data_IF_533751184177
#
_entry.id   IF_533751184177
#
_cell.length_a   1.000
_cell.length_b   1.000
_cell.length_c   1.000
_cell.angle_alpha   90.00
_cell.angle_beta   90.00
_cell.angle_gamma   90.00
#
_symmetry.space_group_name_H-M   'P 1'
#
loop_
_entity.id
_entity.type
_entity.pdbx_description
1 polymer ?
#
# COMPACT_ATOMS: atom_id res chain seq x y z
N UNK A 1 3.74 -1.61 -8.61
CA UNK A 1 3.47 -1.53 -6.98
C UNK A 1 4.48 -0.64 -6.65
N UNK A 2 5.20 -0.43 -6.61
CA UNK A 2 5.89 0.48 -5.33
C UNK A 2 5.13 1.84 -4.83
N UNK A 3 5.04 2.68 -5.98
CA UNK A 3 4.72 3.77 -6.09
C UNK A 3 3.90 4.22 -4.81
N UNK A 4 3.32 3.89 -4.67
CA UNK A 4 2.15 3.70 -3.48
C UNK A 4 2.78 3.85 -1.82
N UNK A 5 4.14 2.90 -1.99
CA UNK A 5 4.99 3.03 -0.69
C UNK A 5 5.86 4.57 -0.33
N UNK A 6 6.43 4.23 -1.39
CA UNK A 6 6.78 6.27 -2.03
C UNK A 6 6.24 6.86 -1.32
N UNK A 7 5.11 7.61 -1.66
CA UNK A 7 3.95 8.43 -1.03
C UNK A 7 3.99 8.30 0.01
N UNK A 8 2.96 7.14 0.30
CA UNK A 8 3.15 6.73 2.30
C UNK A 8 4.54 7.28 2.74
N UNK A 9 5.21 6.53 2.39
CA UNK A 9 6.21 7.23 3.23
C UNK A 9 6.52 8.91 3.46
N UNK A 10 6.45 9.55 2.73
CA UNK A 10 6.66 11.11 2.26
C UNK A 10 4.96 11.31 3.44
N UNK A 11 4.32 10.48 3.19
CA UNK A 11 3.35 11.18 4.40
C UNK A 11 3.52 10.93 5.77
N UNK A 12 4.29 9.82 5.95
CA UNK A 12 4.13 9.15 7.12
C UNK A 12 5.68 10.07 7.78
N UNK A 13 6.37 11.09 6.91
CA UNK A 13 7.57 11.54 7.23
C UNK A 13 6.96 13.26 7.86
N UNK A 14 5.67 13.27 6.84
CA UNK A 14 4.74 14.70 7.53
C UNK A 14 3.81 14.27 8.89
N UNK A 15 3.54 13.23 8.48
CA UNK A 15 3.20 12.53 9.93
C UNK A 15 3.53 12.72 11.27
N UNK A 16 4.80 11.87 11.34
CA UNK A 16 5.73 11.57 12.34
C UNK A 16 6.84 12.53 12.83
N UNK A 17 7.13 13.26 11.61
CA UNK A 17 8.18 14.24 11.94
C UNK A 17 7.70 15.62 12.16
N UNK A 18 7.18 16.32 11.47
CA UNK A 18 6.45 17.35 11.45
C UNK A 18 5.31 17.19 11.95
N UNK A 19 4.81 16.42 12.86
CA UNK A 19 3.56 16.17 12.95
C UNK A 19 2.65 17.06 12.85
N UNK A 20 1.93 17.05 12.00
CA UNK A 20 0.95 17.28 10.94
C UNK A 20 -0.31 16.55 10.20
N UNK A 21 -1.25 17.38 10.37
CA UNK A 21 -2.65 16.38 9.92
C UNK A 21 -2.22 15.68 8.23
N UNK A 22 -2.25 15.09 7.79
CA UNK A 22 -1.54 14.80 6.55
C UNK A 22 -3.17 13.78 5.73
N UNK A 23 -3.42 14.39 4.43
CA UNK A 23 -4.47 14.26 3.91
C UNK A 23 -4.01 13.70 2.98
N UNK A 24 -3.86 12.15 2.60
CA UNK A 24 -3.37 11.27 1.56
C UNK A 24 -4.56 10.98 0.61
N UNK A 25 -4.15 11.15 -0.79
CA UNK A 25 -4.90 10.41 -1.62
C UNK A 25 -3.85 9.79 -2.57
N UNK A 26 -4.92 8.21 -2.92
CA UNK A 26 -4.92 7.56 -3.48
C UNK A 26 -5.48 6.61 -4.60
N UNK A 27 -5.34 7.36 -5.77
CA UNK A 27 -6.17 6.78 -6.95
C UNK A 27 -5.14 6.27 -7.70
N UNK A 28 -5.62 5.00 -8.05
CA UNK A 28 -6.54 4.08 -7.49
C UNK A 28 -6.06 2.85 -7.10
N UNK A 29 -6.56 2.87 -5.55
CA UNK A 29 -5.56 1.46 -4.95
C UNK A 29 -5.84 0.27 -5.54
N UNK A 30 -6.76 0.17 -6.68
CA UNK A 30 -7.03 -1.13 -6.88
C UNK A 30 -5.75 -1.39 -7.94
N UNK A 31 -5.29 -0.52 -8.91
CA UNK A 31 -4.03 -0.43 -10.04
C UNK A 31 -2.55 -0.80 -8.74
N UNK A 32 -2.78 -0.69 -7.53
CA UNK A 32 -1.79 -1.29 -7.21
C UNK A 32 -1.57 -2.85 -6.36
N UNK A 33 -3.21 -3.41 -6.60
CA UNK A 33 -3.46 -4.71 -6.40
C UNK A 33 -3.09 -5.62 -7.91
N UNK A 34 -3.86 -5.05 -8.93
CA UNK A 34 -3.60 -5.69 -10.45
C UNK A 34 -2.09 -5.28 -10.42
N UNK A 35 -1.39 -4.50 -10.28
CA UNK A 35 -0.04 -4.51 -10.83
C UNK A 35 1.00 -6.09 -9.81
N UNK A 36 0.31 -6.11 -8.59
CA UNK A 36 0.84 -7.12 -8.17
C UNK A 36 0.55 -8.07 -8.41
N UNK A 37 -0.51 -8.57 -9.16
CA UNK A 37 -1.39 -9.86 -9.23
C UNK A 37 -0.10 -9.95 -11.02
N UNK A 38 -0.03 -8.99 -11.81
CA UNK A 38 0.89 -9.32 -12.93
C UNK A 38 2.08 -9.60 -12.56
N UNK A 39 2.79 -8.85 -11.79
CA UNK A 39 3.86 -9.77 -11.42
C UNK A 39 3.96 -10.57 -10.47
N UNK A 40 3.05 -10.97 -9.67
CA UNK A 40 2.70 -12.39 -9.25
C UNK A 40 3.23 -13.51 -10.54
N UNK A 41 2.02 -13.29 -11.39
CA UNK A 41 2.38 -14.31 -12.95
C UNK A 41 3.60 -14.32 -13.21
N UNK A 42 4.47 -13.18 -13.26
CA UNK A 42 6.02 -13.33 -14.13
C UNK A 42 6.57 -13.75 -13.36
N UNK A 43 6.69 -13.85 -11.71
CA UNK A 43 7.41 -14.40 -10.92
C UNK A 43 7.05 -15.91 -10.75
N UNK A 44 5.73 -16.72 -11.76
CA UNK A 44 5.61 -18.63 -11.53
C UNK A 44 4.65 -18.63 -10.39
N UNK A 45 4.23 -17.74 -9.07
CA UNK A 45 3.72 -17.57 -8.17
C UNK A 45 2.42 -18.23 -8.11
N UNK A 46 1.70 -19.66 -8.03
CA UNK A 46 0.67 -19.96 -8.29
C UNK A 46 -0.54 -18.96 -8.13
N UNK A 47 -1.65 -18.87 -9.31
CA UNK A 47 -2.97 -17.37 -9.00
C UNK A 47 -3.59 -18.40 -7.48
N UNK A 48 -3.98 -17.34 -6.64
CA UNK A 48 -4.66 -17.55 -5.73
C UNK A 48 -6.45 -17.46 -6.46
N UNK A 49 -7.36 -17.69 -5.73
CA UNK A 49 -9.07 -17.00 -5.93
C UNK A 49 -9.01 -15.95 -6.89
N UNK A 50 -9.73 -16.19 -7.62
CA UNK A 50 -10.56 -15.05 -8.74
C UNK A 50 -8.74 -14.82 -9.63
N UNK A 51 -7.73 -15.24 -9.56
CA UNK A 51 -6.28 -15.06 -10.16
C UNK A 51 -5.35 -13.99 -9.30
N UNK A 52 -6.06 -13.35 -8.27
CA UNK A 52 -4.92 -12.50 -7.36
C UNK A 52 -3.89 -13.15 -6.79
N UNK A 53 -2.64 -12.54 -6.14
CA UNK A 53 -1.77 -12.97 -6.21
C UNK A 53 -1.95 -13.76 -4.72
N UNK A 54 -1.63 -14.46 -4.03
CA UNK A 54 -1.83 -15.25 -2.70
C UNK A 54 -1.31 -14.40 -1.58
N UNK A 55 -0.22 -13.01 -1.95
CA UNK A 55 0.14 -12.31 -0.57
C UNK A 55 -0.97 -11.49 -0.57
N UNK A 56 -2.27 -11.06 -1.27
CA UNK A 56 -2.55 -10.03 -1.80
C UNK A 56 -3.33 -9.02 -0.27
N UNK A 57 -3.39 -9.82 0.80
CA UNK A 57 -4.32 -9.99 2.11
C UNK A 57 -2.98 -9.50 2.73
N UNK A 58 -1.69 -10.00 2.73
CA UNK A 58 -0.62 -9.05 3.80
C UNK A 58 -0.48 -7.63 3.22
N UNK A 59 -0.10 -7.87 1.79
CA UNK A 59 0.60 -7.02 0.77
C UNK A 59 -0.45 -5.71 0.87
N UNK A 60 -2.23 -5.73 1.24
CA UNK A 60 -2.64 -4.91 1.49
C UNK A 60 -2.97 -4.35 2.68
N UNK A 61 -2.88 -5.51 3.97
CA UNK A 61 -2.46 -5.44 5.02
C UNK A 61 -1.34 -4.40 5.79
N UNK A 62 -0.25 -4.36 5.00
CA UNK A 62 0.80 -3.75 5.32
C UNK A 62 0.87 -2.57 5.10
N UNK A 63 -0.18 -2.27 3.66
CA UNK A 63 -0.03 -0.55 3.21
C UNK A 63 -1.00 0.08 4.05
N UNK A 64 -2.04 -0.64 4.23
CA UNK A 64 -3.47 -0.17 4.91
C UNK A 64 -3.24 0.42 6.49
N UNK A 65 -2.53 -0.81 7.49
CA UNK A 65 -1.95 -0.48 8.98
C UNK A 65 -1.22 0.64 9.05
N UNK A 66 -0.27 1.12 7.95
CA UNK A 66 1.02 2.21 7.91
C UNK A 66 -0.31 3.61 7.71
N UNK A 67 -1.49 3.67 6.94
CA UNK A 67 -2.46 4.57 7.34
C UNK A 67 -3.49 4.72 8.27
N UNK A 68 -2.70 5.16 9.43
CA UNK A 68 -3.39 5.45 10.71
C UNK A 68 -3.00 6.18 11.35
N UNK A 69 -3.72 7.20 12.40
CA UNK A 69 -3.29 8.09 13.19
C UNK A 69 -2.60 7.41 14.23
N UNK A 70 -1.49 8.96 14.53
CA UNK A 70 -1.09 8.02 15.33
C UNK A 70 -1.13 9.10 16.88
N UNK A 71 0.07 9.08 17.68
CA UNK A 71 0.19 10.28 19.11
C UNK A 71 0.88 11.34 18.21
N UNK A 72 1.72 11.15 17.30
CA UNK A 72 2.45 12.38 16.53
C UNK A 72 1.65 13.00 15.59
N UNK A 73 0.45 12.97 15.13
CA UNK A 73 -0.20 13.03 13.93
C UNK A 73 -1.27 12.41 12.96
N UNK A 74 -2.44 13.11 12.46
CA UNK A 74 -3.00 12.53 11.27
C UNK A 74 -2.17 12.01 10.30
#
# INVERSE_FOLDING_TARGET
MRVGLTALTMAEYFRDVNKQDVLLFIDNIFRFVQAGSEVSALLGRMPSAVGYQPTLSTEMGSLQERIASTKKGS
#
